data_IF_670303646168
#
_entry.id   IF_670303646168
#
_cell.length_a   1.000
_cell.length_b   1.000
_cell.length_c   1.000
_cell.angle_alpha   90.00
_cell.angle_beta   90.00
_cell.angle_gamma   90.00
#
_symmetry.space_group_name_H-M   'P 1'
#
loop_
_entity.id
_entity.type
_entity.pdbx_description
1 polymer ?
#
# COMPACT_ATOMS: atom_id res chain seq x y z
N UNK A 1 1.87 22.34 -5.76
CA UNK A 1 1.11 21.74 -4.79
C UNK A 1 0.27 22.62 -4.32
N UNK A 2 -0.98 22.43 -4.52
CA UNK A 2 -1.85 23.92 -3.85
C UNK A 2 -1.60 23.16 -2.04
N UNK A 3 -1.67 24.25 -1.15
CA UNK A 3 -1.54 23.90 0.56
C UNK A 3 -2.93 23.41 0.66
N UNK A 4 -2.54 21.99 1.32
CA UNK A 4 -3.69 21.59 2.54
C UNK A 4 -4.19 22.89 3.52
N UNK A 5 -5.29 22.88 3.72
CA UNK A 5 -6.13 23.75 4.34
C UNK A 5 -5.36 23.68 6.04
N UNK A 6 -5.58 24.64 7.05
CA UNK A 6 -4.97 23.93 8.40
C UNK A 6 -5.72 23.00 8.93
N UNK A 7 -7.34 22.82 8.98
CA UNK A 7 -7.76 21.44 9.42
C UNK A 7 -7.77 20.23 8.53
N UNK A 8 -7.06 20.09 7.32
CA UNK A 8 -6.49 19.23 6.80
C UNK A 8 -5.23 18.69 7.32
N UNK A 9 -4.07 19.54 7.60
CA UNK A 9 -2.84 19.41 8.15
C UNK A 9 -3.05 18.64 9.66
N UNK A 10 -3.95 19.45 10.53
CA UNK A 10 -4.17 19.15 11.61
C UNK A 10 -4.93 17.72 11.78
N UNK A 11 -5.13 17.02 11.19
CA UNK A 11 -6.14 15.61 10.90
C UNK A 11 -5.22 15.08 10.16
N UNK A 12 -4.13 15.42 9.30
CA UNK A 12 -2.98 14.14 9.22
C UNK A 12 -2.19 14.06 10.23
N UNK A 13 -1.84 15.03 11.07
CA UNK A 13 -0.78 15.24 12.01
C UNK A 13 -1.81 14.06 13.00
N UNK A 14 -2.91 14.16 13.77
CA UNK A 14 -3.79 13.57 14.29
C UNK A 14 -3.34 11.93 13.98
N UNK A 15 -3.64 11.62 12.63
CA UNK A 15 -3.75 10.19 12.33
C UNK A 15 -2.55 10.14 12.38
N UNK A 16 -1.45 10.59 11.87
CA UNK A 16 0.23 9.91 11.50
C UNK A 16 0.28 9.79 13.45
N UNK A 17 0.20 10.79 14.73
CA UNK A 17 0.25 10.66 15.82
C UNK A 17 -0.66 8.54 16.45
N UNK A 18 -1.68 8.64 16.13
CA UNK A 18 -2.55 7.47 16.26
C UNK A 18 -1.75 6.20 15.70
N UNK A 19 -1.26 6.37 14.48
CA UNK A 19 -0.68 5.35 14.21
C UNK A 19 0.51 4.95 14.11
N UNK A 20 1.08 5.88 15.02
CA UNK A 20 2.80 5.86 15.09
C UNK A 20 2.72 5.13 16.70
N UNK A 21 1.24 5.32 17.40
CA UNK A 21 1.02 4.55 18.72
C UNK A 21 0.89 3.20 18.85
N UNK A 22 -0.32 3.01 17.65
CA UNK A 22 -0.91 1.75 17.56
C UNK A 22 0.20 0.67 16.57
N UNK A 23 0.71 1.30 15.71
CA UNK A 23 1.54 0.22 15.39
C UNK A 23 2.78 -0.08 15.93
N UNK A 24 3.09 0.99 16.92
CA UNK A 24 4.49 0.35 17.51
C UNK A 24 3.63 -0.39 18.85
N UNK A 25 2.55 -0.26 19.49
CA UNK A 25 1.99 -1.24 20.45
C UNK A 25 1.30 -2.64 19.74
N UNK A 26 1.15 -2.74 18.71
CA UNK A 26 0.77 -3.85 17.79
C UNK A 26 2.04 -5.05 17.23
N UNK A 27 3.21 -4.32 16.76
CA UNK A 27 4.37 -5.23 16.50
C UNK A 27 5.77 -4.04 16.07
N UNK A 28 6.39 -4.19 17.85
CA UNK A 28 7.61 -3.55 18.36
C UNK A 28 8.87 -3.88 16.84
N UNK A 29 8.37 -4.42 16.44
CA UNK A 29 9.45 -4.96 15.76
C UNK A 29 9.33 -4.43 13.36
N UNK A 30 8.49 -3.92 13.68
CA UNK A 30 8.19 -2.69 12.41
C UNK A 30 8.03 -3.70 10.79
N UNK A 31 6.74 -4.31 10.19
CA UNK A 31 6.02 -4.86 9.26
C UNK A 31 6.13 -3.96 8.06
N UNK A 32 6.44 -2.72 8.07
CA UNK A 32 6.01 -2.37 7.03
C UNK A 32 7.79 -1.74 6.03
N UNK A 33 7.57 -1.63 4.89
CA UNK A 33 8.64 -1.59 4.17
C UNK A 33 8.52 -0.72 2.94
N UNK A 34 9.21 0.45 3.56
CA UNK A 34 9.04 1.78 2.38
C UNK A 34 9.85 1.76 1.30
N UNK A 35 9.45 1.68 0.54
CA UNK A 35 9.82 1.39 -0.79
C UNK A 35 10.35 2.27 -2.05
N UNK A 36 11.94 2.46 -1.72
CA UNK A 36 12.29 3.57 -2.79
C UNK A 36 12.34 3.45 -4.06
N UNK A 37 11.98 4.06 -4.73
CA UNK A 37 11.91 3.73 -6.44
C UNK A 37 13.20 3.56 -6.89
N UNK A 38 12.91 2.03 -8.05
CA UNK A 38 13.89 1.53 -8.84
C UNK A 38 14.44 2.21 -9.22
N UNK A 39 16.33 2.48 -8.80
CA UNK A 39 17.68 2.91 -9.83
C UNK A 39 17.85 2.12 -10.79
N UNK A 40 17.49 1.62 -11.82
CA UNK A 40 17.58 0.30 -12.54
C UNK A 40 19.87 -0.25 -12.66
N UNK A 41 20.45 0.50 -12.18
CA UNK A 41 21.51 0.15 -11.90
C UNK A 41 21.80 0.39 -10.53
N UNK A 42 21.21 0.17 -9.30
CA UNK A 42 21.28 0.10 -8.34
C UNK A 42 21.16 -0.94 -7.35
N UNK A 43 22.38 -2.03 -6.93
CA UNK A 43 22.06 -3.08 -6.06
C UNK A 43 21.69 -2.81 -4.79
N UNK A 44 21.12 -1.46 -4.18
CA UNK A 44 20.64 -0.97 -2.85
C UNK A 44 19.19 -2.35 -2.82
N UNK A 45 19.21 -2.43 -1.50
CA UNK A 45 17.73 -2.81 -1.13
C UNK A 45 17.02 -2.15 -1.12
N UNK A 46 15.68 -2.76 -1.85
CA UNK A 46 14.74 -2.54 -2.28
C UNK A 46 13.26 -1.60 -1.12
N UNK A 47 14.20 -1.75 0.19
CA UNK A 47 13.39 -1.73 1.14
C UNK A 47 13.83 -1.36 1.53
N UNK A 48 13.75 -0.14 3.32
CA UNK A 48 14.47 0.18 4.04
C UNK A 48 12.91 -0.28 5.47
N UNK A 49 13.37 -0.82 6.51
CA UNK A 49 12.24 -0.87 7.70
C UNK A 49 12.00 0.26 7.98
N UNK A 50 10.59 0.90 7.89
CA UNK A 50 9.68 1.72 8.45
C UNK A 50 8.76 1.20 9.36
N UNK A 51 8.96 1.43 10.93
CA UNK A 51 8.29 1.59 11.99
C UNK A 51 6.86 1.75 11.77
N UNK A 52 6.58 3.30 11.09
CA UNK A 52 5.52 3.87 10.54
C UNK A 52 5.59 4.01 9.21
N UNK A 53 4.49 3.47 8.16
CA UNK A 53 4.57 4.16 7.30
C UNK A 53 4.37 5.21 7.03
N UNK A 54 4.67 6.59 6.14
CA UNK A 54 4.75 7.75 5.89
C UNK A 54 3.31 7.77 5.20
N UNK A 55 2.93 9.16 5.18
CA UNK A 55 2.10 9.51 4.01
C UNK A 55 2.90 9.26 2.63
N UNK A 56 1.60 9.10 1.91
CA UNK A 56 2.46 9.50 0.13
C UNK A 56 3.59 8.80 -0.20
N UNK A 57 4.00 7.95 0.43
CA UNK A 57 5.31 7.19 0.37
C UNK A 57 4.35 5.77 -0.33
N UNK A 58 5.08 5.05 -0.69
CA UNK A 58 4.81 3.79 -1.42
C UNK A 58 5.54 2.46 -0.13
N UNK A 59 4.57 1.85 0.60
CA UNK A 59 4.84 0.34 1.50
C UNK A 59 4.49 -0.82 1.38
N UNK A 60 4.89 -1.39 1.58
CA UNK A 60 4.52 -3.00 1.15
C UNK A 60 4.10 -3.12 2.74
N UNK A 61 2.97 -3.24 3.48
CA UNK A 61 2.14 -3.24 4.68
C UNK A 61 2.12 -4.72 4.58
N UNK A 62 1.97 -5.72 6.49
CA UNK A 62 1.67 -6.98 6.57
C UNK A 62 0.46 -6.54 6.36
N UNK A 63 -0.76 -7.97 6.95
CA UNK A 63 -2.02 -7.50 7.24
C UNK A 63 -2.24 -7.04 8.34
N UNK A 64 -1.71 -6.81 9.77
CA UNK A 64 -1.53 -6.23 10.22
C UNK A 64 -1.32 -4.70 10.52
N UNK A 65 -0.60 -3.83 9.87
CA UNK A 65 -0.26 -2.61 9.66
C UNK A 65 -1.62 -2.31 8.66
N UNK A 66 -1.95 -3.01 7.87
CA UNK A 66 -2.45 -2.33 6.62
C UNK A 66 -3.72 -2.52 7.23
N UNK A 67 -4.21 -3.32 8.17
CA UNK A 67 -5.65 -3.31 9.03
C UNK A 67 -5.68 -1.81 9.75
N UNK A 68 -4.24 -1.81 10.45
CA UNK A 68 -4.21 -0.48 11.30
C UNK A 68 -4.89 0.60 10.63
N UNK A 69 -4.21 0.91 9.50
CA UNK A 69 -4.18 2.19 8.55
C UNK A 69 -5.69 1.94 8.39
N UNK A 70 -6.71 0.97 7.72
CA UNK A 70 -7.64 1.40 7.70
C UNK A 70 -8.65 1.31 8.67
N UNK A 71 -8.33 0.85 9.30
CA UNK A 71 -9.44 1.13 10.91
C UNK A 71 -9.18 2.62 11.69
N UNK A 72 -8.19 2.95 11.63
CA UNK A 72 -8.10 4.65 11.69
C UNK A 72 -8.61 5.35 10.65
N UNK A 73 -8.66 5.44 9.42
CA UNK A 73 -9.90 5.46 8.62
C UNK A 73 -10.78 6.01 8.53
N UNK A 74 -11.41 4.61 9.26
CA UNK A 74 -12.92 4.49 10.19
C UNK A 74 -13.34 4.94 10.78
N UNK A 75 -12.34 5.42 12.09
CA UNK A 75 -12.37 6.05 12.96
C UNK A 75 -12.39 7.88 12.99
N UNK A 76 -11.67 8.00 11.61
CA UNK A 76 -11.60 9.45 11.36
C UNK A 76 -13.74 9.44 10.32
N UNK A 77 -13.98 8.62 9.86
CA UNK A 77 -14.82 8.68 9.02
C UNK A 77 -16.01 9.12 10.13
N UNK A 78 -16.31 7.99 11.00
CA UNK A 78 -17.05 7.89 12.19
C UNK A 78 -17.00 9.19 13.40
N UNK A 79 -15.92 9.51 13.30
CA UNK A 79 -16.06 11.33 14.33
C UNK A 79 -15.89 12.21 13.32
N UNK A 80 -16.12 11.83 11.67
CA UNK A 80 -16.50 13.22 10.70
C UNK A 80 -18.04 13.57 10.58
N UNK A 81 -19.14 12.31 10.79
CA UNK A 81 -20.78 12.91 11.41
C UNK A 81 -21.17 12.92 9.72
N UNK A 82 -20.50 13.01 8.98
CA UNK A 82 -20.73 13.45 7.78
C UNK A 82 -19.69 13.12 6.74
N UNK A 83 -20.11 13.14 5.17
CA UNK A 83 -19.67 12.86 4.02
C UNK A 83 -19.67 11.53 3.09
N UNK A 84 -18.70 11.10 2.25
CA UNK A 84 -18.98 9.66 1.59
C UNK A 84 -18.12 8.94 1.69
N UNK A 85 -18.43 7.98 2.18
CA UNK A 85 -17.34 6.71 2.35
C UNK A 85 -17.46 5.71 1.08
N UNK A 86 -16.01 5.00 0.60
CA UNK A 86 -16.07 4.42 -0.68
C UNK A 86 -15.20 2.80 -0.36
N UNK A 87 -15.33 1.73 -0.41
CA UNK A 87 -14.38 0.88 0.35
C UNK A 87 -14.68 -0.31 -0.99
N UNK A 88 -13.40 -1.11 -1.56
CA UNK A 88 -13.71 -2.35 -2.29
C UNK A 88 -13.07 -3.35 -1.24
N UNK A 89 -13.41 -4.43 -1.87
CA UNK A 89 -13.32 -5.82 -1.44
C UNK A 89 -13.13 -6.95 -2.64
N UNK A 90 -11.91 -7.99 -2.34
CA UNK A 90 -11.90 -8.92 -3.64
C UNK A 90 -13.39 -9.61 -4.05
N UNK A 91 -13.90 -10.08 -2.80
CA UNK A 91 -15.48 -10.58 -2.77
C UNK A 91 -16.44 -10.69 -1.43
N UNK A 92 -17.40 -10.26 -2.42
CA UNK A 92 -18.40 -10.19 -0.93
C UNK A 92 -18.54 -11.44 0.03
N UNK A 93 -18.28 -12.72 -0.66
CA UNK A 93 -18.15 -13.59 0.24
C UNK A 93 -17.05 -13.13 1.42
N UNK A 94 -16.01 -12.83 1.22
CA UNK A 94 -15.47 -12.21 2.44
C UNK A 94 -15.82 -11.31 3.23
N UNK A 95 -16.96 -10.40 2.96
CA UNK A 95 -17.86 -9.98 4.18
C UNK A 95 -18.42 -10.48 5.61
N UNK A 96 -17.96 -10.20 6.33
CA UNK A 96 -17.67 -11.38 7.36
C UNK A 96 -18.88 -10.58 8.66
N UNK A 97 -19.36 -11.16 9.13
CA UNK A 97 -20.87 -10.22 10.40
C UNK A 97 -20.20 -8.94 10.87
N UNK A 98 -18.57 -9.10 11.31
CA UNK A 98 -17.82 -7.73 12.06
C UNK A 98 -18.02 -7.02 11.16
N UNK A 99 -17.61 -7.22 9.58
CA UNK A 99 -17.16 -6.01 8.64
C UNK A 99 -18.63 -5.36 8.37
N UNK A 100 -19.61 -6.45 8.25
CA UNK A 100 -20.66 -5.52 7.91
C UNK A 100 -21.35 -4.73 9.29
N UNK A 101 -21.26 -5.66 10.67
CA UNK A 101 -21.36 -4.18 11.23
C UNK A 101 -20.30 -2.74 11.60
N UNK A 102 -19.35 -3.16 10.82
CA UNK A 102 -18.50 -1.61 10.95
C UNK A 102 -18.94 -0.55 9.56
N UNK A 103 -19.46 -1.33 8.39
CA UNK A 103 -20.46 -0.89 7.09
C UNK A 103 -21.40 -0.07 7.65
N UNK A 104 -22.28 -0.98 8.69
CA UNK A 104 -23.45 -0.17 9.34
C UNK A 104 -23.44 0.84 10.29
N UNK A 105 -22.43 1.10 10.65
CA UNK A 105 -22.45 2.14 11.94
C UNK A 105 -21.35 3.34 11.04
N UNK A 106 -21.20 3.14 10.06
CA UNK A 106 -20.74 3.84 9.12
C UNK A 106 -21.77 4.81 8.00
N UNK A 107 -23.13 3.52 7.46
CA UNK A 107 -24.03 4.11 6.94
C UNK A 107 -25.03 4.69 8.34
N UNK A 108 -25.26 5.01 9.50
CA UNK A 108 -25.63 6.11 10.41
C UNK A 108 -24.90 6.91 10.43
N UNK A 109 -23.81 7.38 10.32
CA UNK A 109 -22.92 8.37 10.28
C UNK A 109 -22.40 9.50 8.80
N UNK A 110 -22.37 8.81 7.92
CA UNK A 110 -21.68 9.33 6.94
C UNK A 110 -23.26 9.29 5.81
N UNK A 111 -23.01 10.51 4.66
CA UNK A 111 -24.05 10.81 4.00
C UNK A 111 -24.32 9.83 2.98
N UNK A 112 -23.43 9.01 2.74
CA UNK A 112 -23.03 8.39 2.04
C UNK A 112 -21.94 6.94 1.97
N UNK A 113 -22.22 5.46 2.05
CA UNK A 113 -21.72 4.93 2.17
C UNK A 113 -21.24 3.90 1.04
N UNK A 114 -20.61 3.77 0.27
CA UNK A 114 -20.51 2.33 -0.86
C UNK A 114 -19.24 1.30 -0.56
N UNK A 115 -19.51 0.24 -1.21
CA UNK A 115 -19.08 -1.05 -1.03
C UNK A 115 -19.12 -1.69 -2.21
N UNK A 116 -18.13 -1.66 -3.17
CA UNK A 116 -17.77 -2.80 -4.23
C UNK A 116 -17.31 -3.84 -3.79
N UNK A 117 -17.92 -4.93 -4.25
CA UNK A 117 -16.80 -6.05 -4.14
C UNK A 117 -17.34 -7.18 -5.71
N UNK A 118 -16.11 -8.48 -5.77
CA UNK A 118 -17.18 -9.00 -6.55
C UNK A 118 -18.35 -9.97 -6.53
N UNK A 119 -18.80 -10.92 -6.84
CA UNK A 119 -19.86 -12.01 -7.06
C UNK A 119 -21.18 -11.28 -6.03
N UNK A 120 -22.13 -11.64 -6.19
CA UNK A 120 -23.71 -11.59 -5.92
C UNK A 120 -23.50 -10.74 -4.03
N UNK A 121 -23.96 -9.97 -4.78
CA UNK A 121 -24.63 -8.80 -3.21
C UNK A 121 -25.22 -9.77 -2.56
N UNK A 122 -24.83 -9.24 -0.85
CA UNK A 122 -25.22 -9.90 0.24
C UNK A 122 -26.68 -9.05 0.15
N UNK A 123 -27.86 -9.85 1.21
CA UNK A 123 -28.99 -9.00 1.46
C UNK A 123 -28.67 -8.21 1.87
N UNK A 124 -29.50 -6.42 1.71
CA UNK A 124 -29.32 -5.19 1.77
C UNK A 124 -29.05 -5.29 3.22
N UNK A 125 -27.95 -4.13 3.11
CA UNK A 125 -27.30 -3.47 4.49
C UNK A 125 -28.00 -2.05 4.37
N UNK A 126 -28.39 -1.53 5.36
CA UNK A 126 -29.57 -0.39 5.72
C UNK A 126 -28.26 0.73 5.45
N UNK A 127 -28.42 2.10 5.03
CA UNK A 127 -26.86 2.89 4.63
C UNK A 127 -26.22 2.65 4.20
N UNK A 128 -26.20 1.78 3.62
CA UNK A 128 -24.90 1.41 2.47
C UNK A 128 -25.25 0.91 1.44
N UNK A 129 -24.57 1.25 0.38
CA UNK A 129 -25.07 0.41 -0.68
C UNK A 129 -23.91 -0.09 -1.89
N UNK A 130 -24.09 -1.55 -1.88
CA UNK A 130 -23.86 -2.72 -2.18
C UNK A 130 -23.41 -2.77 -3.80
N UNK A 131 -22.77 -2.60 -4.38
CA UNK A 131 -22.29 -2.51 -5.59
C UNK A 131 -21.66 -3.86 -5.95
N UNK A 132 -21.96 -4.85 -6.92
CA UNK A 132 -21.43 -5.62 -7.40
C UNK A 132 -20.16 -5.54 -8.78
N UNK A 133 -18.81 -5.68 -8.82
CA UNK A 133 -18.21 -5.41 -9.59
C UNK A 133 -17.45 -6.10 -10.30
N UNK A 134 -17.76 -7.15 -11.02
CA UNK A 134 -16.51 -8.06 -11.27
C UNK A 134 -15.65 -7.56 -12.34
N UNK A 135 -14.86 -6.86 -12.01
CA UNK A 135 -13.51 -6.11 -12.73
C UNK A 135 -12.27 -7.09 -11.87
N UNK A 136 -11.44 -7.92 -12.68
CA UNK A 136 -10.09 -8.26 -12.48
C UNK A 136 -9.32 -7.51 -11.89
N UNK A 137 -9.09 -5.94 -12.81
CA UNK A 137 -8.28 -5.02 -11.58
C UNK A 137 -8.64 -4.78 -10.37
N UNK A 138 -9.81 -5.07 -9.80
CA UNK A 138 -10.25 -4.58 -8.60
C UNK A 138 -10.01 -5.15 -7.82
N UNK A 139 -9.92 -6.84 -8.22
CA UNK A 139 -10.26 -8.12 -7.31
C UNK A 139 -9.02 -8.27 -6.28
N UNK A 140 -7.92 -7.52 -7.34
CA UNK A 140 -6.58 -7.09 -6.41
C UNK A 140 -6.18 -6.11 -5.94
N UNK A 141 -7.25 -5.33 -5.66
CA UNK A 141 -7.29 -3.78 -5.23
C UNK A 141 -7.79 -3.62 -3.96
N UNK A 142 -7.17 -3.22 -2.33
CA UNK A 142 -8.35 -2.93 -1.61
C UNK A 142 -8.05 -1.08 -1.35
N UNK A 143 -8.91 -0.28 -1.88
CA UNK A 143 -9.04 1.03 -1.86
C UNK A 143 -10.57 1.18 -0.65
N UNK A 144 -10.01 2.63 -0.11
CA UNK A 144 -10.57 3.03 1.10
C UNK A 144 -10.58 4.94 0.46
N UNK A 145 -12.03 5.52 0.14
CA UNK A 145 -11.68 6.66 0.37
C UNK A 145 -12.86 7.26 1.05
N UNK A 146 -12.31 7.95 1.94
CA UNK A 146 -13.55 9.35 2.62
C UNK A 146 -12.77 10.39 2.04
N UNK A 147 -14.16 11.13 1.58
CA UNK A 147 -14.36 12.39 1.89
C UNK A 147 -15.29 13.56 2.83
N UNK A 148 -15.21 14.14 3.40
CA UNK A 148 -15.23 15.10 4.33
C UNK A 148 -15.13 16.09 4.17
N UNK A 149 -16.21 17.23 4.64
CA UNK A 149 -16.32 18.70 4.43
C UNK A 149 -15.20 19.23 4.95
N UNK A 150 -14.10 18.85 5.78
CA UNK A 150 -12.60 19.43 6.26
C UNK A 150 -11.82 18.47 5.77
N UNK A 151 -11.86 17.25 5.55
CA UNK A 151 -10.79 16.12 4.26
C UNK A 151 -10.85 15.45 3.71
N UNK A 152 -10.30 15.11 3.03
CA UNK A 152 -10.40 13.95 1.89
C UNK A 152 -9.42 13.07 2.01
N UNK A 153 -9.30 11.50 2.65
CA UNK A 153 -8.10 10.73 2.26
C UNK A 153 -8.50 9.36 1.69
N UNK A 154 -7.57 8.77 1.16
CA UNK A 154 -7.68 7.40 0.41
C UNK A 154 -6.60 6.79 0.86
N UNK A 155 -6.56 5.59 0.90
CA UNK A 155 -5.77 4.15 1.32
C UNK A 155 -5.79 3.33 0.27
N UNK A 156 -4.76 3.16 -1.28
CA UNK A 156 -4.55 1.99 -2.06
C UNK A 156 -3.65 1.20 -1.72
N UNK A 157 -4.16 0.21 -1.69
CA UNK A 157 -3.02 -0.72 -2.02
C UNK A 157 -3.45 -1.98 -2.75
N UNK A 158 -2.36 -2.78 -3.74
CA UNK A 158 -2.53 -3.98 -4.22
C UNK A 158 -2.12 -5.59 -3.57
N UNK A 159 -3.20 -6.31 -3.18
CA UNK A 159 -3.00 -7.60 -2.54
C UNK A 159 -1.81 -7.93 -3.83
N UNK A 160 -0.84 -8.55 -2.64
CA UNK A 160 0.08 -9.26 -3.52
C UNK A 160 -0.15 -10.96 -3.13
N UNK A 161 -0.08 -12.16 -3.97
CA UNK A 161 0.00 -13.80 -3.30
C UNK A 161 0.90 -14.01 -2.53
N UNK A 162 0.69 -14.47 -1.82
CA UNK A 162 1.37 -14.95 -0.34
C UNK A 162 1.57 -16.87 -0.96
N UNK A 163 3.40 -16.59 -0.52
CA UNK A 163 3.52 -17.84 -0.56
C UNK A 163 3.49 -18.43 0.55
N UNK A 164 2.83 -17.71 2.35
CA UNK A 164 3.10 -18.48 3.20
C UNK A 164 1.41 -18.32 4.02
N UNK A 165 0.62 -17.84 3.31
CA UNK A 165 -0.66 -17.39 3.54
C UNK A 165 -0.98 -16.44 4.17
N UNK A 166 -0.25 -15.31 4.77
CA UNK A 166 -0.08 -14.18 5.10
C UNK A 166 -0.55 -13.20 4.05
N UNK A 167 -1.52 -12.29 3.86
CA UNK A 167 -1.59 -11.63 2.50
C UNK A 167 -0.31 -10.45 2.94
N UNK A 168 0.20 -10.14 1.78
CA UNK A 168 1.10 -8.99 2.12
C UNK A 168 0.25 -7.79 0.50
N UNK A 169 0.45 -6.17 1.41
CA UNK A 169 -0.08 -5.23 0.68
C UNK A 169 0.51 -4.54 0.23
N UNK A 170 0.80 -4.27 -1.08
CA UNK A 170 1.63 -3.04 -1.48
C UNK A 170 0.77 -1.87 -2.09
N UNK A 171 1.11 -0.47 -1.46
CA UNK A 171 0.59 0.54 -1.82
C UNK A 171 0.84 1.93 -0.77
N UNK A 172 -0.30 2.88 -0.77
CA UNK A 172 -0.04 4.07 0.00
C UNK A 172 -1.27 4.17 0.74
N UNK A 173 -1.01 5.26 1.52
CA UNK A 173 -2.12 6.28 1.91
C UNK A 173 -1.58 7.83 1.65
N UNK A 174 -3.11 8.61 1.51
CA UNK A 174 -2.28 9.98 1.46
C UNK A 174 -3.79 10.72 1.86
N UNK A 175 -3.40 12.26 2.13
CA UNK A 175 -4.58 12.90 2.78
C UNK A 175 -4.60 14.35 1.45
N UNK A 176 -4.11 13.71 0.05
CA UNK A 176 -3.85 14.95 -0.67
C UNK A 176 -5.31 14.76 -1.77
N UNK A 177 -6.06 15.60 -1.39
CA UNK A 177 -7.75 15.70 -2.60
C UNK A 177 -7.24 15.65 -3.79
N UNK A 178 -6.11 16.21 -4.73
CA UNK A 178 -5.84 15.75 -6.07
C UNK A 178 -5.57 14.00 -5.93
N UNK A 179 -5.48 13.59 -5.16
CA UNK A 179 -4.77 12.31 -6.07
C UNK A 179 -6.59 11.14 -5.44
N UNK A 180 -6.80 12.04 -4.34
CA UNK A 180 -8.06 11.24 -3.89
C UNK A 180 -9.06 11.64 -5.28
N UNK A 181 -9.25 12.93 -6.28
CA UNK A 181 -10.32 12.99 -7.22
C UNK A 181 -9.89 12.11 -8.09
N UNK A 182 -8.28 11.82 -8.51
CA UNK A 182 -7.57 11.43 -9.50
C UNK A 182 -8.34 9.40 -9.76
N UNK A 183 -8.26 9.04 -8.07
CA UNK A 183 -8.73 7.59 -8.26
C UNK A 183 -9.89 7.40 -7.82
N UNK A 184 -11.10 8.64 -7.16
CA UNK A 184 -12.11 8.07 -7.69
C UNK A 184 -12.82 8.47 -8.75
N UNK A 185 -12.05 9.37 -9.62
CA UNK A 185 -12.70 9.49 -11.09
C UNK A 185 -12.23 7.72 -11.68
N UNK A 186 -11.23 7.25 -11.46
CA UNK A 186 -10.88 6.29 -12.32
C UNK A 186 -11.76 4.96 -11.59
N UNK A 187 -11.49 5.11 -10.45
CA UNK A 187 -13.14 3.97 -9.93
C UNK A 187 -14.20 4.33 -10.35
N UNK A 188 -14.51 5.19 -10.79
CA UNK A 188 -15.91 5.62 -10.70
C UNK A 188 -15.94 5.12 -12.95
N UNK A 189 -14.90 4.82 -13.60
CA UNK A 189 -14.73 4.69 -15.19
C UNK A 189 -14.78 3.28 -14.95
N UNK A 190 -14.21 2.42 -13.78
CA UNK A 190 -14.02 0.87 -13.73
C UNK A 190 -15.77 0.13 -13.43
N UNK A 191 -16.78 1.07 -12.26
CA UNK A 191 -17.96 0.62 -11.84
C UNK A 191 -18.67 1.14 -13.22
N UNK A 192 -18.47 1.67 -14.65
CA UNK A 192 -19.19 2.24 -15.37
C UNK A 192 -18.75 0.87 -16.24
N UNK A 193 -17.83 0.14 -16.36
CA UNK A 193 -17.44 -0.99 -17.33
C UNK A 193 -16.31 -0.31 -18.38
N UNK A 194 -16.07 0.92 -18.49
CA UNK A 194 -15.18 1.50 -18.77
C UNK A 194 -13.35 1.71 -18.37
N UNK A 195 -13.12 0.31 -18.59
CA UNK A 195 -11.47 -0.14 -17.70
C UNK A 195 -10.53 -0.04 -18.49
N UNK A 196 -11.21 -0.44 -20.01
CA UNK A 196 -10.38 -0.59 -21.20
C UNK A 196 -10.17 1.26 -21.47
N UNK A 197 -10.71 2.36 -20.89
CA UNK A 197 -10.25 3.68 -21.11
C UNK A 197 -9.07 4.30 -20.14
N UNK A 198 -8.92 3.24 -19.47
CA UNK A 198 -7.62 3.47 -18.03
C UNK A 198 -6.37 2.51 -18.65
N UNK A 199 -5.86 3.72 -19.64
CA UNK A 199 -4.74 3.13 -19.89
C UNK A 199 -3.60 2.87 -18.82
N UNK A 200 -3.58 1.83 -18.54
CA UNK A 200 -2.98 0.78 -17.40
C UNK A 200 -2.87 1.47 -15.97
N UNK A 201 -4.00 0.78 -15.11
CA UNK A 201 -4.23 1.40 -14.21
C UNK A 201 -3.21 1.22 -13.22
N UNK A 202 -2.26 0.31 -13.04
CA UNK A 202 -1.07 0.42 -12.32
C UNK A 202 -0.26 1.10 -12.31
N UNK A 203 0.27 1.66 -14.13
CA UNK A 203 1.08 3.00 -13.88
C UNK A 203 0.46 4.12 -13.40
N UNK A 204 -0.99 4.53 -13.38
CA UNK A 204 -1.04 5.62 -12.80
C UNK A 204 -1.04 5.67 -11.17
N UNK A 205 -0.48 5.10 -10.43
CA UNK A 205 0.13 4.84 -9.41
C UNK A 205 1.18 4.72 -9.23
N UNK A 206 2.28 4.85 -9.96
CA UNK A 206 3.58 3.97 -9.83
C UNK A 206 4.11 3.14 -8.48
N UNK A 207 3.21 2.50 -9.04
CA UNK A 207 3.35 1.10 -7.56
C UNK A 207 4.83 0.09 -8.79
N UNK A 208 5.44 -0.07 -7.99
CA UNK A 208 6.68 -1.04 -8.53
C UNK A 208 5.92 -2.19 -8.58
N UNK A 209 6.33 -2.86 -9.76
CA UNK A 209 6.14 -4.32 -9.85
C UNK A 209 7.16 -5.18 -8.74
N UNK A 210 6.41 -5.46 -8.08
CA UNK A 210 6.95 -6.51 -7.04
C UNK A 210 6.79 -8.27 -8.05
N UNK A 211 8.45 -8.86 -7.90
CA UNK A 211 8.63 -10.20 -8.37
C UNK A 211 8.38 -11.17 -6.91
N UNK A 212 7.85 -12.50 -7.22
CA UNK A 212 8.44 -13.67 -6.26
C UNK A 212 9.65 -13.61 -5.46
N UNK A 213 10.53 -13.54 -6.21
CA UNK A 213 11.62 -13.15 -6.01
C UNK A 213 12.18 -12.01 -4.40
N UNK A 214 11.12 -10.77 -5.13
CA UNK A 214 11.64 -9.75 -4.31
C UNK A 214 10.71 -10.22 -2.96
N UNK A 215 9.48 -11.27 -2.97
CA UNK A 215 8.62 -11.48 -1.80
C UNK A 215 9.16 -11.87 -0.99
N UNK A 216 10.22 -12.87 -1.61
CA UNK A 216 10.81 -14.05 -0.91
C UNK A 216 12.21 -13.37 -0.40
N UNK A 217 12.69 -12.23 -0.85
CA UNK A 217 13.79 -11.49 -0.40
C UNK A 217 13.30 -10.29 0.85
N UNK A 218 12.32 -10.35 0.58
CA UNK A 218 11.52 -9.63 1.40
C UNK A 218 11.22 -9.86 3.25
N UNK A 219 10.56 -11.05 2.73
CA UNK A 219 10.33 -12.16 4.01
C UNK A 219 11.60 -12.78 5.07
N UNK A 220 12.88 -12.48 3.80
CA UNK A 220 13.72 -13.33 4.58
C UNK A 220 14.81 -11.98 5.33
N UNK A 221 14.27 -10.88 4.94
CA UNK A 221 14.67 -9.41 5.93
C UNK A 221 13.85 -9.63 6.83
N UNK A 222 12.54 -9.95 7.41
CA UNK A 222 11.91 -9.91 8.67
C UNK A 222 12.48 -11.03 9.51
N UNK A 223 13.02 -12.28 8.74
CA UNK A 223 13.45 -13.35 9.75
C UNK A 223 14.77 -12.96 10.36
N UNK A 224 15.41 -11.37 10.45
CA UNK A 224 16.63 -11.31 11.03
C UNK A 224 17.79 -12.22 10.56
N UNK A 225 17.65 -12.88 9.58
CA UNK A 225 19.10 -13.13 8.80
C UNK A 225 19.73 -12.31 8.42
N UNK A 226 21.15 -11.60 9.26
CA UNK A 226 22.22 -11.07 8.49
C UNK A 226 22.38 -11.82 7.53
N UNK A 227 22.09 -11.21 6.16
CA UNK A 227 22.52 -11.72 4.96
C UNK A 227 24.27 -10.72 4.83
N UNK A 228 25.31 -12.08 5.44
CA UNK A 228 26.29 -11.64 5.79
C UNK A 228 27.00 -11.23 4.53
N UNK A 229 27.36 -9.97 3.81
CA UNK A 229 27.75 -9.48 2.56
C UNK A 229 28.93 -10.77 2.23
N UNK A 230 29.22 -11.98 1.51
CA UNK A 230 29.62 -12.42 0.40
C UNK A 230 31.07 -12.00 0.59
N UNK A 231 32.01 -12.81 0.92
CA UNK A 231 33.03 -12.40 1.07
C UNK A 231 33.81 -11.72 -0.38
N UNK A 232 34.14 -10.85 -0.15
CA UNK A 232 34.89 -10.20 -1.56
C UNK A 232 36.21 -10.77 -1.80
N UNK A 233 35.69 -11.67 -2.83
CA UNK A 233 36.99 -12.19 -3.23
C UNK A 233 37.77 -11.63 -3.19
N UNK A 234 39.18 -12.04 -2.82
CA UNK A 234 40.25 -11.31 -2.75
C UNK A 234 41.08 -11.44 -4.23
N UNK A 235 41.31 -9.99 -4.88
CA UNK A 235 41.87 -9.87 -5.45
C UNK A 235 43.45 -10.82 -5.29
N UNK A 236 43.82 -11.49 -6.14
CA UNK A 236 44.97 -12.16 -6.31
C UNK A 236 45.86 -11.35 -7.19
N UNK A 237 46.66 -10.83 -6.26
CA UNK A 237 47.39 -9.95 -6.70
C UNK A 237 48.67 -11.02 -7.45
N UNK A 238 48.17 -10.66 -8.88
CA UNK A 238 49.51 -11.26 -10.09
C UNK A 238 50.73 -10.35 -9.67
N UNK A 239 51.37 -10.80 -8.98
CA UNK A 239 53.32 -10.55 -8.48
C UNK A 239 53.48 -10.95 -10.66
N UNK A 240 53.45 -10.41 -11.08
CA UNK A 240 54.40 -10.19 -12.39
C UNK A 240 55.63 -9.73 -12.66
N UNK A 241 56.55 -11.47 -12.06
CA UNK A 241 57.65 -11.44 -12.50
C UNK A 241 58.24 -11.06 -13.63
N UNK A 242 58.87 -9.50 -13.89
CA UNK A 242 59.60 -9.31 -15.43
C UNK A 242 60.86 -9.71 -14.94
N UNK A 243 61.24 -11.22 -15.63
CA UNK A 243 62.51 -11.94 -16.18
C UNK A 243 63.00 -10.77 -17.04
N UNK A 244 64.36 -10.23 -17.29
CA UNK A 244 65.12 -9.49 -18.50
C UNK A 244 66.36 -9.91 -18.25
N UNK A 245 66.80 -11.14 -18.98
CA UNK A 245 68.46 -11.45 -19.29
C UNK A 245 68.38 -11.81 -20.44
N UNK A 246 69.43 -10.83 -21.36
CA UNK A 246 70.21 -11.15 -22.82
C UNK A 246 69.61 -10.77 -24.17
N UNK A 247 70.44 -9.54 -24.61
CA UNK A 247 71.33 -9.68 -25.44
C UNK A 247 72.32 -8.98 -25.55
N UNK A 248 73.82 -10.24 -25.75
CA UNK A 248 75.15 -9.94 -25.83
C UNK A 248 75.24 -9.70 -27.58
N UNK A 249 76.29 -9.28 -28.18
CA UNK A 249 76.65 -8.94 -29.02
C UNK A 249 76.60 -7.93 -29.82
N UNK A 250 77.30 -6.57 -30.21
CA UNK A 250 79.16 -6.76 -31.09
C UNK A 250 79.30 -5.82 -30.19
#
# INVERSE_FOLDING_TARGET
MPLRTPAEKKMADTFLKKLGARVKAAAPTGHCLSIEGRCPKSKRPLSKPAPVPKQDDIHLFDAATFGIVAELIEELALTASSGEWTSTFGSFADLTPELRQRFSALGKSLDTVRVWGSGASPKRLPGVDLLAIDSPILTHYRLILLETPKFSTVLLVKELPSAKGESRYLGFYSFCPYLFRSIRRRLHFVGCGLDCMLKEWEKSFNLPKVTASDLVFLSKQEEGKKIAPKPKKKAVTKVKAKAKVAKKKA
#
